data_IF_804069254218
#
_entry.id   IF_804069254218
#
_cell.length_a   1.000
_cell.length_b   1.000
_cell.length_c   1.000
_cell.angle_alpha   90.00
_cell.angle_beta   90.00
_cell.angle_gamma   90.00
#
_symmetry.space_group_name_H-M   'P 1'
#
loop_
_entity.id
_entity.type
_entity.pdbx_description
1 polymer ?
#
# COMPACT_ATOMS: atom_id res chain seq x y z
N UNK A 1 20.65 12.14 -9.05
CA UNK A 1 19.85 11.55 -7.70
C UNK A 1 18.59 12.47 -8.63
N UNK A 2 17.59 12.31 -8.47
CA UNK A 2 16.38 12.74 -8.84
C UNK A 2 15.95 14.27 -7.59
N UNK A 3 14.86 15.20 -7.75
CA UNK A 3 15.13 16.01 -6.87
C UNK A 3 13.81 15.30 -6.15
N UNK A 4 12.93 14.14 -6.49
CA UNK A 4 12.73 13.64 -5.84
C UNK A 4 13.49 12.64 -4.81
N UNK A 5 14.27 12.11 -5.19
CA UNK A 5 15.02 11.46 -4.01
C UNK A 5 15.87 12.07 -3.36
N UNK A 6 16.37 13.54 -3.66
CA UNK A 6 17.02 14.20 -2.68
C UNK A 6 15.88 14.69 -1.66
N UNK A 7 14.41 15.08 -1.61
CA UNK A 7 13.04 14.96 -1.26
C UNK A 7 12.91 14.12 0.03
N UNK A 8 13.73 12.38 -0.25
CA UNK A 8 13.15 11.56 0.52
C UNK A 8 14.06 11.06 1.55
N UNK A 9 15.74 11.81 1.05
CA UNK A 9 16.57 11.47 2.11
C UNK A 9 16.90 12.70 3.06
N UNK A 10 15.89 14.20 2.60
CA UNK A 10 16.18 15.19 3.19
C UNK A 10 15.00 15.27 4.68
N UNK A 11 15.50 15.74 6.09
CA UNK A 11 17.07 16.03 6.47
C UNK A 11 17.61 14.94 7.35
N UNK A 12 19.03 14.66 6.60
CA UNK A 12 19.96 14.20 6.71
C UNK A 12 20.86 14.03 7.92
N UNK A 13 21.54 13.64 8.93
CA UNK A 13 22.60 13.69 10.02
C UNK A 13 23.54 12.92 9.17
N UNK A 14 24.90 13.18 9.32
CA UNK A 14 26.02 12.34 8.64
C UNK A 14 26.88 12.48 10.06
N UNK A 15 27.13 11.51 10.23
CA UNK A 15 28.08 11.57 11.71
C UNK A 15 29.30 10.36 11.08
N UNK A 16 30.09 11.44 10.99
CA UNK A 16 31.51 10.77 10.37
C UNK A 16 32.94 11.05 11.17
N UNK A 17 33.56 10.31 11.44
CA UNK A 17 35.04 10.15 12.10
C UNK A 17 35.64 11.31 11.37
N UNK A 18 36.75 11.90 11.07
CA UNK A 18 37.55 12.46 10.14
C UNK A 18 38.41 11.42 9.50
N UNK A 19 38.62 12.01 8.77
CA UNK A 19 39.10 11.42 7.05
C UNK A 19 38.70 10.02 7.11
N UNK A 20 37.69 9.72 7.86
CA UNK A 20 36.96 8.36 7.18
C UNK A 20 36.05 8.64 5.68
N UNK A 21 35.81 7.59 4.71
CA UNK A 21 35.21 6.70 3.70
C UNK A 21 34.15 8.19 3.47
N UNK A 22 33.37 7.87 4.93
CA UNK A 22 32.12 8.56 4.63
C UNK A 22 31.92 9.61 5.25
N UNK A 23 32.68 10.44 5.07
CA UNK A 23 32.89 12.22 5.55
C UNK A 23 32.84 12.75 4.11
N UNK A 24 33.71 11.86 2.81
CA UNK A 24 33.47 12.49 1.72
C UNK A 24 32.33 11.31 0.66
N UNK A 25 31.57 11.06 1.53
CA UNK A 25 29.62 11.07 0.98
C UNK A 25 29.21 12.22 0.66
N UNK A 26 29.22 13.27 0.79
CA UNK A 26 28.79 13.96 0.31
C UNK A 26 29.34 15.11 -0.95
N UNK A 27 30.21 14.68 -1.02
CA UNK A 27 31.74 14.84 -2.59
C UNK A 27 30.67 13.85 -3.26
N UNK A 28 30.78 12.64 -3.18
CA UNK A 28 31.14 11.73 -3.95
C UNK A 28 29.20 11.51 -4.50
N UNK A 29 28.36 12.57 -3.65
CA UNK A 29 26.83 12.06 -4.49
C UNK A 29 27.33 13.46 -5.32
N UNK A 30 27.63 14.08 -5.45
CA UNK A 30 27.82 15.17 -6.67
C UNK A 30 26.40 15.72 -7.03
N UNK A 31 25.65 16.76 -6.01
CA UNK A 31 24.82 17.60 -5.98
C UNK A 31 24.98 18.31 -4.80
N UNK A 32 24.99 19.80 -5.00
CA UNK A 32 24.66 20.78 -4.23
C UNK A 32 23.62 20.69 -3.31
N UNK A 33 22.93 20.35 -3.47
CA UNK A 33 21.17 20.39 -2.78
C UNK A 33 21.28 19.23 -1.99
N UNK A 34 21.83 18.44 -1.49
CA UNK A 34 21.79 17.51 -0.16
C UNK A 34 21.39 18.29 1.26
N UNK A 35 20.57 18.38 1.72
CA UNK A 35 20.65 18.97 2.70
C UNK A 35 20.90 17.52 3.97
N UNK A 36 22.06 17.77 4.61
CA UNK A 36 23.18 17.55 5.43
C UNK A 36 23.79 17.96 6.30
N UNK A 37 23.26 17.46 7.35
CA UNK A 37 24.26 18.59 8.57
C UNK A 37 25.27 17.23 8.83
N UNK A 38 26.51 17.73 9.13
CA UNK A 38 27.84 17.20 9.07
C UNK A 38 28.39 17.12 10.54
N UNK A 39 28.68 16.20 11.34
CA UNK A 39 29.30 15.76 12.77
C UNK A 39 29.67 15.20 12.84
N UNK A 40 31.46 15.75 13.59
CA UNK A 40 32.46 14.55 13.85
C UNK A 40 32.54 13.87 15.64
N UNK A 41 31.67 14.68 16.56
CA UNK A 41 30.90 14.09 17.39
C UNK A 41 29.87 13.72 17.33
N UNK A 42 29.74 12.53 17.93
CA UNK A 42 28.75 11.61 18.21
C UNK A 42 27.18 12.11 18.79
N UNK A 43 27.29 12.57 19.93
CA UNK A 43 27.03 13.66 20.96
C UNK A 43 26.07 15.01 20.11
N UNK A 44 26.85 15.72 19.40
CA UNK A 44 26.12 16.38 18.28
C UNK A 44 25.35 16.37 17.57
N UNK A 45 25.79 15.14 16.78
CA UNK A 45 24.94 14.97 15.83
C UNK A 45 23.55 14.15 16.69
N UNK A 46 23.89 13.23 17.64
CA UNK A 46 22.64 12.96 18.21
C UNK A 46 21.35 14.14 19.05
N UNK A 47 22.56 14.98 19.56
CA UNK A 47 21.08 16.54 19.56
C UNK A 47 21.16 17.03 18.61
N UNK A 48 21.50 17.01 17.69
CA UNK A 48 20.63 17.51 15.90
C UNK A 48 19.83 16.54 15.64
N UNK A 49 19.98 15.37 15.41
CA UNK A 49 19.12 14.55 15.62
C UNK A 49 18.04 14.17 15.81
N UNK A 50 17.56 14.57 17.31
CA UNK A 50 16.82 14.44 18.17
C UNK A 50 15.88 16.06 18.37
N UNK A 51 16.43 16.89 17.74
CA UNK A 51 15.89 17.98 17.84
C UNK A 51 14.71 18.06 16.14
N UNK A 52 15.58 17.76 15.32
CA UNK A 52 14.97 18.02 13.95
C UNK A 52 14.36 16.64 13.48
N UNK A 53 13.24 16.89 12.63
CA UNK A 53 12.72 15.44 12.03
C UNK A 53 13.79 14.64 11.04
N UNK A 54 14.17 14.41 11.53
CA UNK A 54 15.89 13.66 10.60
C UNK A 54 15.40 12.52 10.07
N UNK A 55 15.57 12.09 8.98
CA UNK A 55 14.84 11.08 8.07
C UNK A 55 15.84 10.08 8.14
N UNK A 56 17.03 10.15 8.30
CA UNK A 56 18.07 9.30 8.07
C UNK A 56 19.45 9.63 8.81
N UNK A 57 20.35 8.44 9.46
CA UNK A 57 21.41 9.13 9.83
C UNK A 57 22.13 8.36 9.24
N UNK A 58 23.25 8.91 9.09
CA UNK A 58 24.82 8.04 8.33
C UNK A 58 25.32 7.99 9.11
N UNK A 59 26.45 6.90 9.72
CA UNK A 59 27.30 6.57 10.70
C UNK A 59 28.91 6.21 9.77
N UNK A 60 30.06 6.72 9.82
CA UNK A 60 30.67 6.05 9.12
C UNK A 60 32.41 6.24 10.27
N UNK A 61 33.14 5.97 10.16
CA UNK A 61 34.62 5.90 11.10
C UNK A 61 35.10 5.15 10.09
N UNK A 62 36.76 5.10 10.70
CA UNK A 62 38.01 4.14 10.92
C UNK A 62 38.22 2.76 11.87
N UNK A 63 37.37 2.81 12.61
CA UNK A 63 37.57 2.30 13.43
C UNK A 63 35.97 1.83 14.18
N UNK A 64 35.79 0.08 14.63
CA UNK A 64 34.27 -0.38 14.34
C UNK A 64 33.96 0.24 15.73
N UNK A 65 34.93 0.81 17.13
CA UNK A 65 34.70 0.67 18.40
C UNK A 65 34.11 2.45 18.05
N UNK A 66 34.21 3.23 17.23
CA UNK A 66 33.83 4.61 17.15
C UNK A 66 32.64 4.50 16.36
N UNK A 67 32.59 3.64 15.78
CA UNK A 67 31.17 3.48 14.61
C UNK A 67 30.14 2.59 15.59
N UNK A 68 30.21 1.48 16.34
CA UNK A 68 29.38 1.14 17.51
C UNK A 68 29.19 2.36 17.99
N UNK A 69 30.23 2.53 19.14
CA UNK A 69 29.85 3.73 19.71
C UNK A 69 28.74 4.78 19.67
N UNK A 70 29.10 5.18 17.84
CA UNK A 70 28.24 6.89 17.59
C UNK A 70 26.82 5.96 17.29
N UNK A 71 27.05 5.13 17.01
CA UNK A 71 25.32 3.89 16.72
C UNK A 71 25.12 4.11 17.76
N UNK A 72 25.10 3.92 18.94
CA UNK A 72 24.53 3.60 20.15
C UNK A 72 24.12 4.86 20.74
N UNK A 73 24.64 5.74 20.85
CA UNK A 73 24.39 7.20 21.34
C UNK A 73 23.45 7.91 20.43
N UNK A 74 23.57 7.57 18.71
CA UNK A 74 22.19 7.96 18.23
C UNK A 74 21.64 7.54 18.16
N UNK A 75 20.98 6.39 18.43
CA UNK A 75 20.15 5.37 18.81
C UNK A 75 19.34 5.85 19.70
N UNK A 76 20.39 6.21 20.80
CA UNK A 76 19.33 6.82 21.96
C UNK A 76 18.83 8.07 21.55
N UNK A 77 19.13 8.71 21.29
CA UNK A 77 18.89 10.34 20.75
C UNK A 77 17.31 9.87 19.53
N UNK A 78 17.05 8.78 18.97
CA UNK A 78 15.40 8.50 18.65
C UNK A 78 15.21 7.24 17.91
N UNK A 79 14.41 7.12 16.79
CA UNK A 79 14.05 6.09 16.37
C UNK A 79 14.24 6.01 15.15
N UNK A 80 15.23 7.06 14.09
CA UNK A 80 15.65 7.19 12.73
C UNK A 80 16.44 6.25 12.26
N UNK A 81 16.14 6.31 11.27
CA UNK A 81 16.95 5.11 10.11
C UNK A 81 18.36 5.71 10.60
N UNK A 82 19.09 4.34 10.86
CA UNK A 82 20.85 4.57 11.12
C UNK A 82 21.47 3.19 9.91
N UNK A 83 21.86 4.08 8.92
CA UNK A 83 22.87 3.37 7.59
C UNK A 83 24.65 3.48 8.38
N UNK A 84 25.14 2.28 8.67
CA UNK A 84 26.73 2.58 8.61
C UNK A 84 27.10 2.53 7.70
N UNK A 85 28.07 3.01 6.71
CA UNK A 85 28.75 3.15 5.96
C UNK A 85 30.11 3.41 6.19
N UNK A 86 31.29 2.14 5.00
CA UNK A 86 32.53 2.64 4.76
C UNK A 86 33.88 1.79 5.83
N UNK A 87 33.41 0.92 6.63
CA UNK A 87 34.29 -0.08 7.02
C UNK A 87 33.95 -1.86 6.94
N UNK A 88 34.90 -2.46 6.40
CA UNK A 88 34.96 -3.70 6.42
C UNK A 88 34.65 -4.45 7.53
N UNK A 89 33.86 -5.13 7.78
CA UNK A 89 32.97 -5.63 9.66
C UNK A 89 33.04 -7.15 9.37
N UNK A 90 33.64 -8.28 10.37
CA UNK A 90 33.28 -9.32 10.29
C UNK A 90 31.84 -9.73 10.71
N UNK A 91 31.81 -10.66 11.13
CA UNK A 91 30.32 -11.22 11.11
C UNK A 91 29.62 -10.86 12.12
N UNK A 92 30.66 -10.99 13.13
CA UNK A 92 30.39 -10.71 14.73
C UNK A 92 29.92 -8.81 14.80
N UNK A 93 30.95 -8.32 14.50
CA UNK A 93 30.60 -7.27 14.47
C UNK A 93 29.25 -6.33 13.41
N UNK A 94 29.06 -6.99 12.38
CA UNK A 94 27.51 -6.90 11.97
C UNK A 94 26.45 -7.40 12.90
N UNK A 95 26.56 -8.49 13.22
CA UNK A 95 25.38 -8.67 14.23
C UNK A 95 25.78 -7.24 15.57
N UNK A 96 26.52 -6.94 15.79
CA UNK A 96 26.77 -5.92 16.73
C UNK A 96 26.07 -4.52 16.63
N UNK A 97 26.31 -4.32 15.45
CA UNK A 97 25.82 -3.00 14.54
C UNK A 97 24.09 -3.48 14.69
N UNK A 98 23.99 -4.29 14.07
CA UNK A 98 22.48 -4.16 14.11
C UNK A 98 22.00 -4.76 15.45
N UNK A 99 22.37 -5.04 16.57
CA UNK A 99 21.43 -4.79 17.98
C UNK A 99 21.91 -3.94 18.48
N UNK A 100 22.86 -2.78 17.55
CA UNK A 100 23.24 -1.74 17.85
C UNK A 100 21.98 -0.77 17.73
N UNK A 101 21.41 -1.28 16.89
CA UNK A 101 20.36 -0.71 16.33
C UNK A 101 20.72 -0.35 14.89
N UNK A 102 21.48 -0.69 14.14
CA UNK A 102 21.77 -0.08 12.94
C UNK A 102 20.63 -0.74 12.03
N UNK A 103 20.59 -0.06 10.99
CA UNK A 103 19.04 -0.70 9.70
C UNK A 103 19.80 -0.81 8.78
N UNK A 104 21.02 -0.47 7.76
CA UNK A 104 21.51 -0.49 6.83
C UNK A 104 23.04 -0.63 6.87
N UNK A 105 23.89 -1.88 6.63
CA UNK A 105 25.44 -1.53 6.85
C UNK A 105 25.70 -1.87 5.02
N UNK A 106 26.86 -0.79 4.57
CA UNK A 106 26.90 -0.82 3.47
C UNK A 106 28.64 -0.58 3.47
N UNK A 107 29.25 -1.80 2.78
CA UNK A 107 30.47 -1.94 2.59
C UNK A 107 31.44 -1.17 1.81
N UNK A 108 32.51 -0.34 2.46
CA UNK A 108 33.51 0.79 1.98
C UNK A 108 33.39 0.26 0.59
N UNK A 109 33.05 -1.06 -0.43
CA UNK A 109 33.77 -1.67 -1.78
C UNK A 109 32.74 -1.29 -2.54
N UNK A 110 31.09 -0.88 -1.58
CA UNK A 110 30.36 -0.61 -3.18
C UNK A 110 30.23 0.25 -3.56
N UNK A 111 29.87 0.70 -4.97
CA UNK A 111 29.77 1.49 -6.21
C UNK A 111 29.22 2.49 -5.38
N UNK A 112 29.25 3.75 -5.67
CA UNK A 112 28.53 5.31 -4.42
C UNK A 112 26.87 4.66 -5.24
N UNK A 113 26.86 4.43 -6.38
CA UNK A 113 25.38 4.69 -6.88
C UNK A 113 24.31 3.48 -6.37
N UNK A 114 25.12 2.04 -5.94
CA UNK A 114 24.45 1.29 -5.27
C UNK A 114 24.07 1.74 -3.76
N UNK A 115 25.10 2.40 -2.99
CA UNK A 115 25.29 2.88 -1.69
C UNK A 115 23.85 3.75 -1.61
N UNK A 116 23.82 4.60 -2.50
CA UNK A 116 22.59 5.94 -2.51
C UNK A 116 21.38 5.26 -2.55
N UNK A 117 21.37 4.13 -3.82
CA UNK A 117 20.04 2.93 -3.78
C UNK A 117 19.73 2.44 -2.79
N UNK A 118 20.36 1.87 -1.89
CA UNK A 118 20.22 1.50 -0.40
C UNK A 118 19.82 2.18 0.41
N UNK A 119 20.51 3.47 0.59
CA UNK A 119 20.06 4.57 1.12
C UNK A 119 18.62 5.15 1.14
N UNK A 120 18.22 5.15 -0.10
CA UNK A 120 16.79 5.35 -0.65
C UNK A 120 15.85 4.52 -0.29
N UNK A 121 15.96 3.24 -0.48
CA UNK A 121 15.45 2.22 0.01
C UNK A 121 15.55 1.85 1.51
N UNK A 122 16.11 2.07 2.04
CA UNK A 122 16.01 2.77 4.00
C UNK A 122 14.71 3.25 3.88
N UNK A 123 15.28 4.79 3.50
CA UNK A 123 14.24 5.80 3.90
C UNK A 123 12.95 5.70 3.36
N UNK A 124 12.62 4.92 2.15
CA UNK A 124 11.26 4.46 1.76
C UNK A 124 10.84 3.36 2.77
N UNK A 125 11.22 2.78 3.17
CA UNK A 125 10.67 1.45 4.19
C UNK A 125 10.94 2.36 5.77
N UNK A 126 11.49 3.30 6.14
CA UNK A 126 10.94 4.14 6.79
C UNK A 126 9.91 5.03 7.17
N UNK A 127 9.68 5.32 5.82
CA UNK A 127 8.53 6.34 5.51
C UNK A 127 7.32 5.96 5.56
N UNK A 128 6.75 4.61 5.77
CA UNK A 128 5.55 3.64 5.60
C UNK A 128 4.83 4.17 4.70
N UNK A 129 5.37 3.08 3.41
CA UNK A 129 3.83 2.13 3.35
C UNK A 129 3.80 1.66 4.18
N UNK A 130 4.58 0.85 5.46
CA UNK A 130 4.11 -0.06 6.11
C UNK A 130 4.94 0.26 7.77
N UNK A 131 5.23 1.22 8.18
CA UNK A 131 5.76 1.66 10.02
C UNK A 131 4.66 2.32 10.39
N UNK A 132 4.08 1.71 11.43
CA UNK A 132 3.27 2.30 12.24
C UNK A 132 3.59 3.31 12.91
N UNK A 133 3.18 4.45 12.55
CA UNK A 133 2.84 6.01 13.39
C UNK A 133 1.95 6.05 14.68
N UNK A 134 2.30 6.44 15.85
CA UNK A 134 1.52 6.42 17.17
C UNK A 134 0.59 7.54 16.14
N UNK A 135 -0.58 7.49 16.34
CA UNK A 135 -2.05 8.02 15.37
C UNK A 135 -2.70 8.46 17.09
N UNK A 136 -2.78 7.92 18.33
CA UNK A 136 -3.49 8.48 18.99
C UNK A 136 -2.13 8.07 20.46
N UNK A 137 -3.05 9.59 21.23
CA UNK A 137 -2.64 9.75 22.53
C UNK A 137 -4.24 9.25 22.84
N UNK A 138 -3.73 8.02 24.20
CA UNK A 138 -5.64 7.96 24.90
C UNK A 138 -4.74 8.14 26.44
N UNK A 139 -6.01 8.62 27.16
CA UNK A 139 -6.24 8.71 28.47
C UNK A 139 -7.26 8.78 29.08
N UNK A 140 -7.98 7.25 29.48
CA UNK A 140 -9.43 6.83 30.09
C UNK A 140 -10.20 7.27 28.70
N UNK A 141 -11.01 8.24 28.70
CA UNK A 141 -12.47 7.85 27.75
C UNK A 141 -11.34 9.31 26.35
N UNK A 142 -10.46 10.08 27.07
CA UNK A 142 -9.61 11.33 26.18
C UNK A 142 -9.44 10.39 25.25
N UNK A 143 -9.04 10.99 23.22
CA UNK A 143 -8.04 10.88 22.65
C UNK A 143 -7.86 11.78 21.71
N UNK A 144 -6.87 11.74 21.29
CA UNK A 144 -6.48 12.96 20.44
C UNK A 144 -5.54 12.20 19.40
N UNK A 145 -6.14 12.41 18.01
CA UNK A 145 -5.63 12.25 16.93
C UNK A 145 -4.26 12.85 16.39
N UNK A 146 -2.97 12.64 16.71
CA UNK A 146 -1.81 13.18 15.75
C UNK A 146 -2.21 13.32 14.51
N UNK A 147 -2.46 12.84 13.69
CA UNK A 147 -2.55 12.49 12.26
C UNK A 147 -3.29 13.62 11.65
N UNK A 148 -4.87 13.10 12.33
CA UNK A 148 -6.18 14.29 11.98
C UNK A 148 -6.58 15.43 12.60
N UNK A 149 -5.71 15.81 13.56
CA UNK A 149 -6.10 16.76 14.71
C UNK A 149 -6.87 16.80 15.20
N UNK A 150 -7.26 16.12 15.42
CA UNK A 150 -8.57 15.34 16.13
C UNK A 150 -8.83 14.77 17.49
N UNK A 151 -9.72 15.84 18.49
CA UNK A 151 -9.98 15.75 19.85
C UNK A 151 -11.48 15.03 20.47
N UNK A 152 -11.61 13.56 20.88
CA UNK A 152 -12.60 12.75 21.48
C UNK A 152 -12.49 12.69 23.06
N UNK A 153 -13.91 13.01 23.31
CA UNK A 153 -14.01 12.69 24.64
C UNK A 153 -14.93 12.25 24.70
N UNK A 154 -15.13 10.89 25.40
CA UNK A 154 -16.44 9.78 25.90
C UNK A 154 -17.15 9.60 24.28
N UNK A 155 -16.24 9.32 23.29
CA UNK A 155 -16.56 9.27 21.78
C UNK A 155 -16.88 10.43 20.63
N UNK A 156 -17.12 11.48 21.59
CA UNK A 156 -18.09 12.72 20.77
C UNK A 156 -16.69 13.79 21.02
N UNK A 157 -16.46 14.70 19.39
CA UNK A 157 -15.45 15.65 18.85
C UNK A 157 -15.55 16.62 19.49
N UNK A 158 -14.88 17.05 20.65
CA UNK A 158 -14.05 18.71 20.90
C UNK A 158 -13.47 19.20 19.72
N UNK A 159 -14.01 20.30 19.59
CA UNK A 159 -13.07 21.01 18.25
C UNK A 159 -12.70 22.30 18.90
N UNK A 160 -10.95 21.66 19.22
CA UNK A 160 -9.68 22.60 19.35
C UNK A 160 -9.57 23.32 18.19
N UNK A 161 -8.95 24.84 18.78
CA UNK A 161 -8.06 25.76 18.00
C UNK A 161 -6.65 25.00 17.99
N UNK A 162 -5.95 25.32 16.52
CA UNK A 162 -4.48 24.73 16.58
C UNK A 162 -3.58 24.88 17.31
N UNK A 163 -3.47 26.12 18.35
CA UNK A 163 -2.60 26.21 19.60
C UNK A 163 -3.20 25.05 20.60
N UNK A 164 -4.75 25.12 20.63
CA UNK A 164 -4.96 24.48 21.48
C UNK A 164 -4.71 22.79 21.64
N UNK A 165 -4.92 22.61 20.39
CA UNK A 165 -4.65 20.79 20.31
C UNK A 165 -3.19 21.09 20.45
N UNK A 166 -2.16 21.63 19.75
CA UNK A 166 -0.96 21.80 20.04
C UNK A 166 -0.22 21.41 21.23
N UNK A 167 -0.73 22.49 22.05
CA UNK A 167 -1.19 22.61 23.76
C UNK A 167 -1.09 21.19 24.50
N UNK A 168 -2.36 20.44 24.00
CA UNK A 168 -3.07 19.47 25.30
C UNK A 168 -1.55 18.10 24.37
N UNK A 169 -1.90 17.74 23.22
CA UNK A 169 -1.26 17.07 22.96
C UNK A 169 1.02 16.93 23.23
N UNK A 170 1.36 18.30 23.49
CA UNK A 170 2.49 18.64 23.99
C UNK A 170 2.26 17.99 25.57
N UNK A 171 1.08 18.57 26.33
CA UNK A 171 0.97 17.80 27.63
C UNK A 171 0.88 16.54 27.59
N UNK A 172 0.12 15.81 26.77
CA UNK A 172 -0.35 14.50 26.76
C UNK A 172 0.68 13.50 26.55
N UNK A 173 1.67 14.24 25.23
CA UNK A 173 3.52 13.83 25.00
C UNK A 173 3.92 13.25 26.28
N UNK A 174 3.98 14.49 27.31
CA UNK A 174 4.68 14.72 28.36
C UNK A 174 4.08 14.36 30.00
N UNK A 175 3.30 13.15 29.60
CA UNK A 175 2.38 13.02 31.05
C UNK A 175 2.94 12.22 31.75
N UNK A 176 2.27 13.20 32.96
CA UNK A 176 3.00 12.79 34.20
C UNK A 176 4.65 13.49 34.64
N UNK A 177 4.70 14.41 33.94
CA UNK A 177 6.12 15.55 33.46
C UNK A 177 5.53 16.81 34.37
N UNK A 178 5.69 17.55 35.07
CA UNK A 178 5.54 18.66 35.23
C UNK A 178 6.48 19.87 33.96
N UNK A 179 6.13 20.41 32.93
CA UNK A 179 6.70 21.40 32.30
C UNK A 179 6.39 22.65 32.70
N UNK A 180 7.69 23.47 32.23
CA UNK A 180 7.20 24.99 32.53
C UNK A 180 6.44 25.66 32.04
N UNK A 181 6.13 27.04 31.70
CA UNK A 181 5.24 28.25 31.31
C UNK A 181 6.35 28.39 29.73
N UNK A 182 7.69 28.73 30.41
CA UNK A 182 8.65 29.06 29.63
C UNK A 182 8.53 27.96 28.22
N UNK A 183 9.01 26.83 28.52
CA UNK A 183 8.93 25.39 27.76
C UNK A 183 8.10 25.14 26.79
N UNK A 184 6.68 25.40 27.32
CA UNK A 184 5.33 25.18 27.14
C UNK A 184 5.61 26.60 25.78
N UNK A 185 5.45 27.36 26.45
CA UNK A 185 5.57 28.91 25.73
C UNK A 185 6.45 28.94 24.06
N UNK A 186 7.40 28.25 24.09
CA UNK A 186 8.56 27.93 23.48
C UNK A 186 8.06 26.82 22.22
N UNK A 187 7.72 25.55 22.62
CA UNK A 187 7.53 24.38 22.18
C UNK A 187 5.65 24.52 21.41
N UNK A 188 5.15 25.49 22.07
CA UNK A 188 3.46 25.76 21.26
C UNK A 188 4.01 26.36 20.11
N UNK A 189 4.29 28.17 21.09
CA UNK A 189 4.25 29.07 19.80
C UNK A 189 5.34 29.71 18.84
N UNK A 190 6.09 29.04 19.65
CA UNK A 190 7.81 29.89 19.02
C UNK A 190 8.15 30.62 19.01
N UNK A 191 8.02 31.43 20.27
CA UNK A 191 8.00 32.40 20.99
C UNK A 191 9.26 32.64 22.07
N UNK A 192 10.29 33.38 21.79
CA UNK A 192 11.71 33.70 22.99
C UNK A 192 10.43 34.81 24.24
N UNK A 193 11.19 34.43 25.46
CA UNK A 193 10.70 35.00 27.07
C UNK A 193 10.21 36.26 26.36
N UNK A 194 8.76 36.63 27.63
CA UNK A 194 7.96 37.57 28.06
C UNK A 194 6.72 37.98 27.14
N UNK A 195 6.29 37.31 26.21
CA UNK A 195 5.16 37.67 26.17
C UNK A 195 3.74 36.50 25.73
N UNK A 196 4.87 35.49 26.49
CA UNK A 196 3.32 34.08 25.85
C UNK A 196 2.88 34.15 27.38
N UNK A 197 3.21 34.32 28.40
CA UNK A 197 2.66 33.86 29.90
C UNK A 197 0.79 33.76 29.57
N UNK A 198 0.60 35.33 29.55
CA UNK A 198 -0.80 35.76 30.00
C UNK A 198 -1.56 34.68 28.75
N UNK A 199 -1.17 34.46 27.40
CA UNK A 199 -1.88 33.46 26.40
C UNK A 199 -1.58 32.09 27.04
N UNK A 200 -0.82 31.69 27.67
CA UNK A 200 -0.61 30.12 27.87
C UNK A 200 -1.66 30.10 28.95
N UNK A 201 -2.10 30.78 30.12
CA UNK A 201 -3.09 30.90 31.31
C UNK A 201 -4.36 30.72 30.27
N UNK A 202 -4.43 31.71 29.04
CA UNK A 202 -5.83 31.78 28.66
C UNK A 202 -6.16 30.67 27.93
N UNK A 203 -5.36 30.20 27.22
CA UNK A 203 -5.38 28.77 26.62
C UNK A 203 -5.84 27.21 27.17
N UNK A 204 -5.18 27.15 28.41
CA UNK A 204 -5.17 26.17 29.61
C UNK A 204 -6.57 26.34 29.79
N UNK A 205 -6.74 27.70 30.63
CA UNK A 205 -8.29 28.25 30.87
C UNK A 205 -9.25 27.84 30.12
N UNK A 206 -9.23 27.56 28.62
CA UNK A 206 -10.08 27.26 26.75
C UNK A 206 -10.25 25.40 27.31
N UNK A 207 -8.79 25.50 27.31
CA UNK A 207 -8.59 23.53 26.98
C UNK A 207 -9.58 22.76 28.21
N UNK A 208 -9.21 23.79 29.59
CA UNK A 208 -10.12 22.89 30.69
C UNK A 208 -11.15 23.03 30.63
N UNK A 209 -12.03 24.03 29.95
CA UNK A 209 -13.51 24.31 29.96
C UNK A 209 -13.94 23.24 28.71
N UNK A 210 -13.37 23.30 27.95
CA UNK A 210 -13.64 22.24 26.91
C UNK A 210 -13.56 20.77 27.01
N UNK A 211 -12.62 20.47 28.00
CA UNK A 211 -12.14 19.53 28.22
C UNK A 211 -13.53 18.80 29.45
N UNK A 212 -14.39 19.61 30.13
CA UNK A 212 -14.70 19.93 31.30
C UNK A 212 -13.85 19.18 32.46
N UNK A 213 -12.91 19.76 32.48
CA UNK A 213 -11.83 19.66 33.44
C UNK A 213 -12.05 20.93 34.50
N UNK A 214 -11.83 21.00 36.14
CA UNK A 214 -11.86 21.87 37.37
C UNK A 214 -10.41 22.48 37.61
N UNK A 215 -10.39 23.52 37.57
CA UNK A 215 -9.34 24.36 38.20
C UNK A 215 -8.85 24.23 39.59
N UNK A 216 -10.04 23.93 40.35
CA UNK A 216 -9.48 23.45 41.72
C UNK A 216 -9.30 22.03 41.97
N UNK A 217 -10.07 21.41 41.45
CA UNK A 217 -9.99 19.66 40.96
C UNK A 217 -9.85 19.23 39.89
N UNK A 218 -8.41 19.28 38.96
CA UNK A 218 -8.19 18.96 37.91
C UNK A 218 -8.45 17.39 38.22
N UNK A 219 -8.90 17.03 37.17
CA UNK A 219 -8.90 15.45 36.53
C UNK A 219 -7.80 15.22 35.53
N UNK A 220 -7.38 16.11 34.59
CA UNK A 220 -6.67 16.19 33.23
C UNK A 220 -4.97 17.35 33.63
N UNK A 221 -5.67 18.21 33.41
CA UNK A 221 -4.65 19.61 33.33
C UNK A 221 -4.41 19.82 35.08
N UNK A 222 -3.31 19.47 35.66
CA UNK A 222 -3.22 19.93 36.93
C UNK A 222 -1.89 20.95 36.46
N UNK A 223 -2.38 22.28 38.31
CA UNK A 223 -1.46 23.81 38.17
C UNK A 223 0.03 23.24 39.41
N UNK A 224 1.25 23.57 39.17
CA UNK A 224 1.54 23.07 40.47
C UNK A 224 2.47 24.87 40.38
N UNK A 225 1.71 25.41 41.62
CA UNK A 225 2.22 27.10 41.88
C UNK A 225 4.12 26.76 41.86
N UNK A 226 3.62 27.98 40.76
CA UNK A 226 5.55 28.32 40.52
C UNK A 226 6.30 27.68 40.09
N UNK A 227 6.04 26.35 39.45
CA UNK A 227 6.64 25.49 38.74
C UNK A 227 6.12 25.15 37.18
N UNK A 228 4.73 25.28 37.06
CA UNK A 228 4.69 24.77 35.78
C UNK A 228 2.65 23.98 35.62
N UNK A 229 2.75 23.39 34.50
CA UNK A 229 1.74 22.24 34.16
C UNK A 229 2.08 20.84 34.12
N UNK A 230 0.91 20.07 34.10
CA UNK A 230 1.33 18.90 34.25
C UNK A 230 -0.05 18.26 33.87
N UNK A 231 0.08 17.11 32.74
CA UNK A 231 -0.96 16.21 32.48
C UNK A 231 -1.02 15.32 33.62
N UNK A 232 -2.10 15.05 34.11
CA UNK A 232 -1.72 14.08 35.33
C UNK A 232 -2.09 12.67 35.15
N UNK A 233 -2.65 12.32 33.94
CA UNK A 233 -3.08 10.75 33.91
C UNK A 233 -2.11 9.80 32.56
N UNK A 234 -2.12 8.85 33.23
CA UNK A 234 -1.24 8.02 32.18
C UNK A 234 -1.86 8.30 30.84
N UNK A 235 -0.54 8.33 29.40
CA UNK A 235 -0.43 8.57 28.32
C UNK A 235 -0.88 7.30 27.46
N UNK A 236 -1.47 6.36 27.02
CA UNK A 236 -1.03 4.99 26.22
C UNK A 236 -0.86 5.85 24.93
N UNK A 237 0.49 5.73 23.96
CA UNK A 237 0.80 6.01 22.69
C UNK A 237 0.15 4.87 22.06
N UNK A 238 -1.45 5.02 21.62
CA UNK A 238 -1.51 4.22 20.68
C UNK A 238 -1.46 4.44 19.28
N UNK A 239 -0.57 3.29 18.90
CA UNK A 239 -0.58 3.61 17.33
C UNK A 239 -1.49 2.76 16.64
N UNK A 240 -1.44 3.10 15.53
CA UNK A 240 -2.74 2.36 14.69
C UNK A 240 -2.26 0.75 14.60
N UNK A 241 -3.01 0.43 15.14
CA UNK A 241 -3.09 -1.03 15.02
C UNK A 241 -3.84 -1.63 13.88
N UNK A 242 -3.55 -1.04 12.59
CA UNK A 242 -3.74 -1.60 11.59
C UNK A 242 -3.43 -2.72 11.24
N UNK A 243 -2.59 -3.36 12.06
CA UNK A 243 -2.13 -5.04 12.02
C UNK A 243 -3.17 -5.46 11.96
N UNK A 244 -3.73 -5.21 13.40
CA UNK A 244 -4.94 -6.05 13.53
C UNK A 244 -6.15 -5.78 12.55
N UNK A 245 -6.54 -4.50 12.22
CA UNK A 245 -7.80 -3.87 11.68
C UNK A 245 -7.75 -4.57 10.16
N UNK A 246 -6.29 -4.24 9.79
CA UNK A 246 -5.98 -4.47 8.35
C UNK A 246 -6.30 -5.79 8.32
N UNK A 247 -5.17 -7.17 9.34
CA UNK A 247 -5.88 -8.67 9.24
C UNK A 247 -7.09 -9.03 9.58
N UNK A 248 -8.25 -8.26 10.07
CA UNK A 248 -9.21 -8.55 10.54
C UNK A 248 -9.97 -7.98 8.47
N UNK A 249 -9.70 -6.94 8.49
CA UNK A 249 -9.83 -6.62 7.00
C UNK A 249 -9.64 -7.60 6.04
N UNK A 250 -8.84 -8.23 6.30
CA UNK A 250 -8.03 -9.25 5.00
C UNK A 250 -8.60 -10.24 5.45
N UNK A 251 -8.84 -10.74 6.57
CA UNK A 251 -9.24 -12.39 6.94
C UNK A 251 -10.95 -11.89 6.55
N UNK A 252 -11.86 -11.05 6.75
CA UNK A 252 -12.80 -10.54 7.08
C UNK A 252 -13.45 -10.83 5.11
N UNK A 253 -11.90 -10.29 4.36
CA UNK A 253 -12.10 -10.44 2.93
C UNK A 253 -11.95 -11.42 2.44
N UNK A 254 -11.22 -12.41 2.71
CA UNK A 254 -10.94 -13.99 2.33
C UNK A 254 -11.89 -14.84 2.78
N UNK A 255 -12.44 -14.69 4.08
CA UNK A 255 -13.91 -15.32 4.83
C UNK A 255 -14.95 -14.74 3.82
N UNK A 256 -15.22 -13.71 3.24
CA UNK A 256 -16.65 -13.43 2.45
C UNK A 256 -15.80 -13.95 0.99
N UNK A 257 -14.93 -13.72 0.42
CA UNK A 257 -14.16 -14.76 -1.20
C UNK A 257 -14.43 -16.07 -0.66
N UNK A 258 -14.01 -16.77 0.44
CA UNK A 258 -14.27 -18.22 1.02
C UNK A 258 -15.70 -18.33 0.62
N UNK A 259 -16.83 -17.90 1.16
CA UNK A 259 -17.91 -17.87 1.82
C UNK A 259 -18.85 -17.58 0.30
N UNK A 260 -18.51 -16.39 -0.41
CA UNK A 260 -18.94 -16.41 -2.20
C UNK A 260 -18.84 -17.77 -3.12
N UNK A 261 -17.30 -18.21 -2.84
CA UNK A 261 -16.93 -19.75 -4.00
C UNK A 261 -17.87 -20.80 -3.27
N UNK A 262 -18.06 -20.65 -1.95
CA UNK A 262 -18.66 -22.11 -1.39
C UNK A 262 -20.31 -21.56 -1.77
N UNK A 263 -21.06 -20.53 -1.65
CA UNK A 263 -22.36 -19.86 -2.46
C UNK A 263 -22.58 -20.51 -3.98
N UNK A 264 -21.42 -20.13 -4.86
CA UNK A 264 -22.22 -20.34 -6.19
C UNK A 264 -21.32 -22.22 -6.33
N UNK A 265 -20.55 -22.63 -5.75
CA UNK A 265 -20.41 -23.69 -6.17
C UNK A 265 -21.59 -24.61 -6.01
N UNK A 266 -22.66 -24.42 -4.62
CA UNK A 266 -23.77 -25.52 -4.61
C UNK A 266 -24.85 -25.10 -5.56
N UNK A 267 -24.69 -24.13 -6.32
CA UNK A 267 -25.76 -23.46 -7.48
C UNK A 267 -25.29 -23.66 -8.32
N UNK A 268 -24.11 -24.33 -8.93
CA UNK A 268 -23.76 -24.86 -9.88
C UNK A 268 -23.76 -26.03 -10.34
N UNK A 269 -23.58 -26.97 -8.79
CA UNK A 269 -23.83 -28.50 -8.69
C UNK A 269 -25.42 -28.55 -9.24
N UNK A 270 -26.57 -27.72 -8.87
CA UNK A 270 -28.09 -27.85 -9.29
C UNK A 270 -28.07 -27.52 -10.64
N UNK A 271 -27.53 -26.80 -11.52
CA UNK A 271 -27.29 -26.27 -12.42
C UNK A 271 -27.87 -27.24 -13.95
N UNK A 272 -28.81 -27.21 -14.43
CA UNK A 272 -29.66 -28.16 -15.63
C UNK A 272 -28.69 -28.54 -16.72
N UNK A 273 -28.24 -27.13 -17.22
CA UNK A 273 -27.26 -26.84 -18.14
C UNK A 273 -26.02 -26.04 -18.27
N UNK A 274 -25.42 -25.74 -19.21
CA UNK A 274 -24.65 -24.65 -19.77
C UNK A 274 -25.16 -23.19 -19.66
N UNK A 275 -26.27 -23.03 -20.05
CA UNK A 275 -27.26 -21.66 -19.93
C UNK A 275 -27.18 -21.37 -18.47
N UNK A 276 -27.84 -22.00 -17.55
CA UNK A 276 -28.09 -21.74 -16.46
C UNK A 276 -26.70 -21.52 -15.56
N UNK A 277 -25.65 -22.68 -16.21
CA UNK A 277 -23.97 -22.38 -15.22
C UNK A 277 -23.63 -20.81 -15.75
N UNK A 278 -23.65 -20.97 -16.82
CA UNK A 278 -23.59 -19.38 -17.36
C UNK A 278 -23.89 -18.02 -16.81
N UNK A 279 -25.01 -18.00 -16.86
CA UNK A 279 -26.03 -17.08 -16.35
C UNK A 279 -25.81 -16.88 -14.56
N UNK A 280 -26.00 -18.26 -13.22
CA UNK A 280 -25.32 -17.94 -12.34
C UNK A 280 -24.37 -17.24 -12.15
N UNK A 281 -23.14 -17.49 -13.22
CA UNK A 281 -21.95 -16.52 -13.04
C UNK A 281 -21.70 -15.35 -13.48
N UNK A 282 -22.28 -15.45 -13.85
CA UNK A 282 -22.19 -13.52 -15.14
C UNK A 282 -22.95 -12.18 -13.85
N UNK A 283 -24.15 -13.33 -13.17
CA UNK A 283 -24.92 -12.23 -12.57
C UNK A 283 -24.32 -12.54 -11.05
N UNK A 284 -23.74 -13.46 -10.64
CA UNK A 284 -23.06 -13.96 -9.35
C UNK A 284 -21.50 -12.72 -9.16
N UNK A 285 -20.99 -12.70 -10.28
CA UNK A 285 -19.68 -11.98 -10.38
C UNK A 285 -20.45 -10.11 -10.38
N UNK A 286 -21.23 -9.91 -11.09
CA UNK A 286 -21.77 -8.46 -11.27
C UNK A 286 -22.31 -8.05 -10.36
N UNK A 287 -23.36 -8.91 -9.36
CA UNK A 287 -24.26 -8.62 -8.57
C UNK A 287 -23.35 -8.69 -7.05
N UNK A 288 -22.07 -9.37 -6.93
CA UNK A 288 -20.88 -9.12 -5.54
C UNK A 288 -19.84 -8.21 -5.88
N UNK A 289 -20.06 -7.28 -7.45
CA UNK A 289 -19.13 -5.98 -7.79
C UNK A 289 -17.69 -6.54 -7.31
N UNK A 290 -17.25 -7.65 -8.12
CA UNK A 290 -16.29 -8.29 -8.59
C UNK A 290 -15.82 -8.01 -10.00
N UNK A 291 -16.56 -7.59 -11.00
CA UNK A 291 -16.35 -6.71 -12.15
C UNK A 291 -17.77 -5.93 -12.14
N UNK A 292 -17.59 -5.04 -13.12
CA UNK A 292 -18.75 -4.03 -13.61
C UNK A 292 -19.71 -4.65 -15.00
N UNK A 293 -18.66 -5.68 -15.52
CA UNK A 293 -19.61 -6.63 -16.48
C UNK A 293 -18.67 -7.97 -16.57
N UNK A 294 -19.81 -9.16 -17.19
CA UNK A 294 -18.93 -10.56 -16.90
C UNK A 294 -19.89 -11.15 -18.30
N UNK A 295 -19.41 -11.82 -19.05
CA UNK A 295 -19.76 -12.39 -20.46
C UNK A 295 -18.81 -13.34 -20.55
N UNK A 296 -20.07 -14.78 -20.94
CA UNK A 296 -19.30 -16.03 -21.28
C UNK A 296 -19.81 -16.16 -22.61
N UNK A 297 -18.59 -16.90 -23.26
CA UNK A 297 -18.42 -17.37 -24.66
C UNK A 297 -18.45 -18.81 -24.78
N UNK A 298 -18.78 -19.21 -25.45
CA UNK A 298 -18.67 -20.55 -26.40
C UNK A 298 -17.41 -20.68 -27.52
N UNK A 299 -16.57 -21.61 -27.82
CA UNK A 299 -16.15 -21.40 -28.76
C UNK A 299 -17.30 -22.79 -29.63
N UNK A 300 -18.17 -22.32 -30.99
CA UNK A 300 -18.66 -23.02 -31.71
C UNK A 300 -18.22 -22.96 -33.29
N UNK A 301 -19.10 -23.80 -34.36
CA UNK A 301 -18.65 -23.41 -36.13
C UNK A 301 -20.09 -22.95 -36.18
N UNK A 302 -19.95 -22.47 -37.05
CA UNK A 302 -20.79 -22.04 -38.16
C UNK A 302 -21.11 -23.16 -39.35
N UNK A 303 -22.49 -22.50 -39.80
CA UNK A 303 -23.18 -23.70 -40.60
C UNK A 303 -21.76 -23.94 -42.00
N UNK A 304 -20.73 -23.21 -42.20
CA UNK A 304 -19.86 -23.05 -43.18
C UNK A 304 -18.24 -23.80 -42.36
N UNK A 305 -18.54 -24.29 -40.94
CA UNK A 305 -17.66 -25.09 -40.87
C UNK A 305 -16.28 -23.69 -39.94
N UNK A 306 -16.68 -22.69 -40.09
CA UNK A 306 -15.49 -21.62 -39.51
C UNK A 306 -15.79 -21.58 -37.80
N UNK A 307 -14.71 -21.23 -37.08
CA UNK A 307 -15.07 -21.35 -35.54
C UNK A 307 -15.52 -19.78 -35.21
N UNK A 308 -16.63 -19.42 -34.78
CA UNK A 308 -16.79 -18.36 -33.54
C UNK A 308 -17.47 -18.50 -32.45
N UNK A 309 -17.14 -17.61 -32.26
CA UNK A 309 -17.62 -17.32 -30.44
C UNK A 309 -18.67 -16.70 -30.23
N UNK A 310 -19.50 -17.55 -30.14
CA UNK A 310 -21.34 -17.33 -29.90
C UNK A 310 -21.38 -16.95 -28.35
N UNK A 311 -22.04 -16.22 -28.09
CA UNK A 311 -22.35 -15.27 -26.46
C UNK A 311 -23.20 -16.66 -26.03
N UNK A 312 -22.53 -16.94 -24.79
CA UNK A 312 -24.10 -18.01 -24.05
C UNK A 312 -24.50 -16.83 -22.70
N UNK A 313 -23.82 -16.41 -22.50
CA UNK A 313 -24.42 -15.36 -21.33
C UNK A 313 -24.36 -13.68 -20.70
N UNK A 314 -24.66 -12.82 -20.76
CA UNK A 314 -23.93 -11.68 -20.13
C UNK A 314 -24.77 -11.08 -19.02
N UNK A 315 -23.67 -9.72 -18.42
CA UNK A 315 -24.59 -9.08 -16.86
C UNK A 315 -23.51 -7.88 -17.75
N UNK A 316 -23.89 -6.83 -17.16
CA UNK A 316 -23.83 -5.22 -17.21
C UNK A 316 -22.97 -5.39 -18.63
N UNK A 317 -23.58 -5.41 -19.70
CA UNK A 317 -23.03 -4.69 -20.77
C UNK A 317 -23.92 -4.74 -21.88
N UNK A 318 -23.96 -3.79 -22.39
CA UNK A 318 -25.35 -3.16 -23.30
C UNK A 318 -25.93 -3.67 -24.14
N UNK A 319 -27.43 -3.76 -23.91
CA UNK A 319 -27.96 -4.47 -25.42
C UNK A 319 -27.80 -4.45 -26.65
N UNK A 320 -27.18 -2.88 -27.25
CA UNK A 320 -26.45 -2.63 -28.99
C UNK A 320 -25.09 -4.23 -28.36
N UNK A 321 -24.36 -3.76 -27.51
CA UNK A 321 -23.37 -4.83 -27.45
C UNK A 321 -23.48 -6.44 -28.09
N UNK A 322 -24.98 -6.79 -26.68
CA UNK A 322 -25.57 -8.19 -26.82
C UNK A 322 -25.76 -8.64 -27.97
N UNK A 323 -26.78 -7.93 -29.05
CA UNK A 323 -27.07 -7.91 -30.03
C UNK A 323 -26.25 -7.70 -31.41
N UNK A 324 -25.31 -7.03 -31.29
CA UNK A 324 -24.58 -7.15 -32.28
C UNK A 324 -23.58 -8.76 -32.12
N UNK A 325 -23.37 -9.64 -31.05
CA UNK A 325 -22.89 -10.46 -30.60
C UNK A 325 -23.93 -12.13 -30.65
N UNK A 326 -25.15 -11.80 -30.89
CA UNK A 326 -26.13 -12.37 -30.94
C UNK A 326 -26.26 -13.64 -31.69
N UNK A 327 -25.72 -13.09 -32.77
CA UNK A 327 -25.19 -14.26 -33.90
C UNK A 327 -23.82 -15.17 -34.19
N UNK A 328 -23.38 -14.55 -32.72
CA UNK A 328 -21.64 -15.29 -32.78
C UNK A 328 -20.75 -14.32 -33.45
N UNK A 329 -19.47 -14.50 -33.37
CA UNK A 329 -18.53 -13.60 -34.07
C UNK A 329 -17.47 -14.32 -34.11
N UNK A 330 -16.69 -14.34 -35.86
CA UNK A 330 -15.86 -15.26 -36.04
C UNK A 330 -14.55 -15.24 -35.31
N UNK A 331 -14.12 -16.13 -35.15
CA UNK A 331 -12.37 -16.15 -34.60
C UNK A 331 -11.73 -15.74 -35.45
N UNK A 332 -11.13 -14.57 -35.50
CA UNK A 332 -10.03 -14.38 -36.36
C UNK A 332 -8.78 -13.32 -35.84
N UNK A 333 -8.07 -13.17 -36.12
CA UNK A 333 -6.66 -12.38 -35.83
C UNK A 333 -7.43 -10.42 -35.81
N UNK A 334 -6.66 -10.35 -34.33
CA UNK A 334 -7.28 -8.84 -34.17
C UNK A 334 -8.51 -9.34 -32.75
N UNK A 335 -9.62 -10.19 -32.68
CA UNK A 335 -10.23 -10.75 -31.73
C UNK A 335 -10.16 -10.91 -30.60
N UNK A 336 -10.18 -10.46 -29.47
CA UNK A 336 -9.14 -10.67 -27.53
C UNK A 336 -9.93 -11.81 -27.31
N UNK A 337 -11.24 -12.35 -27.74
CA UNK A 337 -11.32 -14.43 -27.75
C UNK A 337 -10.52 -14.89 -28.48
N UNK A 338 -10.38 -14.84 -29.51
CA UNK A 338 -9.29 -15.08 -30.80
C UNK A 338 -7.93 -15.86 -30.29
N UNK A 339 -7.04 -14.94 -29.48
CA UNK A 339 -5.98 -15.07 -28.84
C UNK A 339 -6.16 -15.90 -27.51
N UNK A 340 -7.14 -16.62 -26.99
CA UNK A 340 -7.25 -16.70 -25.95
C UNK A 340 -7.34 -18.33 -25.96
N UNK A 341 -7.92 -18.86 -27.75
CA UNK A 341 -8.29 -19.76 -27.93
C UNK A 341 -7.18 -20.48 -28.19
N UNK A 342 -6.34 -20.05 -29.21
CA UNK A 342 -5.35 -19.59 -29.54
C UNK A 342 -4.37 -20.43 -28.74
N UNK A 343 -3.84 -19.49 -27.70
CA UNK A 343 -2.51 -19.71 -26.67
C UNK A 343 -3.45 -20.28 -25.41
N UNK A 344 -4.29 -20.36 -25.01
CA UNK A 344 -5.11 -21.59 -23.96
C UNK A 344 -4.66 -20.29 -22.96
N UNK A 345 -4.08 -19.10 -23.15
CA UNK A 345 -3.51 -18.20 -21.47
C UNK A 345 -4.54 -17.23 -21.21
N UNK A 346 -4.77 -16.81 -19.80
CA UNK A 346 -5.29 -15.77 -19.40
C UNK A 346 -5.09 -14.37 -20.28
N UNK A 347 -5.97 -13.82 -20.22
CA UNK A 347 -5.19 -12.50 -21.35
C UNK A 347 -5.83 -11.29 -20.78
N UNK A 348 -5.08 -10.53 -19.94
CA UNK A 348 -5.17 -9.62 -18.89
C UNK A 348 -5.01 -7.95 -19.69
N UNK A 349 -5.80 -7.06 -19.82
CA UNK A 349 -5.74 -5.59 -20.44
C UNK A 349 -5.79 -4.86 -19.56
N UNK A 350 -5.20 -3.84 -19.02
CA UNK A 350 -4.99 -2.68 -17.94
C UNK A 350 -5.49 -1.18 -18.63
N UNK A 351 -5.11 -0.94 -20.48
CA UNK A 351 -5.33 -0.06 -20.81
C UNK A 351 -6.17 -0.36 -21.97
N UNK A 352 -7.23 0.10 -22.21
CA UNK A 352 -8.37 0.08 -23.08
C UNK A 352 -8.04 0.94 -24.75
N UNK A 353 -6.89 2.10 -24.25
CA UNK A 353 -6.16 2.69 -25.70
C UNK A 353 -5.26 1.90 -26.61
N UNK A 354 -5.07 0.86 -25.87
CA UNK A 354 -4.18 -0.49 -26.52
C UNK A 354 -5.18 -1.18 -27.60
N UNK A 355 -6.20 -1.41 -27.06
CA UNK A 355 -7.06 -2.26 -27.49
C UNK A 355 -7.38 -1.92 -28.88
N UNK A 356 -7.15 -0.59 -29.93
CA UNK A 356 -7.77 -0.82 -31.33
C UNK A 356 -6.45 -0.74 -32.04
N UNK A 357 -5.02 -0.82 -31.45
CA UNK A 357 -3.91 -1.34 -31.94
C UNK A 357 -3.66 -2.95 -31.81
N UNK A 358 -3.49 -3.54 -30.75
CA UNK A 358 -3.68 -4.84 -30.69
C UNK A 358 -4.81 -5.95 -30.92
N UNK A 359 -6.63 -5.42 -30.73
CA UNK A 359 -7.14 -6.50 -30.61
C UNK A 359 -8.32 -5.44 -31.77
N UNK A 360 -8.19 -4.70 -32.86
CA UNK A 360 -8.75 -3.45 -33.13
C UNK A 360 -10.38 -4.20 -33.76
N UNK A 361 -10.36 -5.24 -34.00
CA UNK A 361 -12.03 -6.01 -34.43
C UNK A 361 -12.67 -5.66 -32.59
N UNK A 362 -12.20 -6.42 -31.23
CA UNK A 362 -12.41 -6.03 -30.58
C UNK A 362 -12.94 -4.66 -29.47
N UNK A 363 -12.40 -3.50 -30.19
CA UNK A 363 -12.08 -1.99 -30.04
C UNK A 363 -12.89 -1.57 -30.82
N UNK A 364 -13.65 -2.04 -32.03
CA UNK A 364 -14.51 -1.38 -32.70
C UNK A 364 -16.16 -1.78 -32.08
N UNK A 365 -16.01 -3.07 -31.57
CA UNK A 365 -17.45 -3.56 -30.77
C UNK A 365 -17.70 -3.22 -29.55
N UNK A 366 -16.38 -2.35 -28.81
CA UNK A 366 -16.60 -1.91 -27.58
C UNK A 366 -16.46 -0.63 -27.04
N UNK A 367 -16.22 0.16 -28.47
CA UNK A 367 -16.35 1.78 -28.44
C UNK A 367 -17.47 2.42 -27.65
N UNK A 368 -18.44 1.90 -27.85
CA UNK A 368 -19.70 2.84 -26.62
C UNK A 368 -19.61 2.23 -25.30
N UNK A 369 -19.04 1.30 -24.81
CA UNK A 369 -19.05 0.39 -23.57
C UNK A 369 -18.36 1.16 -22.19
N UNK A 370 -17.53 1.76 -22.65
CA UNK A 370 -16.74 3.08 -22.01
C UNK A 370 -15.45 1.93 -21.01
N UNK A 371 -15.28 1.25 -21.35
CA UNK A 371 -14.47 -0.54 -20.91
C UNK A 371 -12.79 0.41 -20.52
N UNK A 372 -12.53 -0.26 -19.84
CA UNK A 372 -10.96 0.38 -19.32
C UNK A 372 -9.91 -0.65 -18.89
N UNK A 373 -10.37 -1.42 -18.70
CA UNK A 373 -9.34 -3.00 -18.11
C UNK A 373 -10.44 -4.66 -18.66
N UNK A 374 -10.21 -5.08 -19.22
CA UNK A 374 -10.65 -6.12 -18.97
C UNK A 374 -10.05 -7.61 -18.84
N UNK A 375 -9.97 -8.73 -18.19
CA UNK A 375 -10.03 -10.20 -18.24
C UNK A 375 -10.47 -11.56 -18.40
N UNK A 376 -9.76 -12.27 -19.11
CA UNK A 376 -10.31 -13.14 -19.98
C UNK A 376 -9.98 -14.49 -19.76
N UNK A 377 -10.62 -15.27 -19.40
CA UNK A 377 -10.17 -16.54 -18.97
C UNK A 377 -10.51 -17.79 -19.69
N UNK A 378 -9.78 -18.45 -20.84
CA UNK A 378 -10.07 -19.49 -21.46
C UNK A 378 -10.67 -20.75 -20.10
N UNK A 379 -11.83 -21.20 -20.69
CA UNK A 379 -12.55 -22.39 -20.15
C UNK A 379 -12.39 -23.87 -21.10
N UNK A 380 -11.50 -24.82 -19.97
CA UNK A 380 -11.98 -25.79 -20.70
C UNK A 380 -12.48 -27.12 -20.23
N UNK A 381 -13.04 -28.27 -21.24
CA UNK A 381 -13.46 -29.25 -20.85
C UNK A 381 -12.95 -30.47 -21.70
N UNK A 382 -12.71 -31.17 -21.00
CA UNK A 382 -11.80 -32.36 -21.05
C UNK A 382 -10.51 -32.09 -21.79
N UNK A 383 -9.66 -30.90 -20.95
CA UNK A 383 -8.43 -30.36 -21.60
C UNK A 383 -8.46 -29.62 -23.08
N UNK A 384 -9.90 -29.72 -23.30
CA UNK A 384 -9.94 -28.56 -24.76
C UNK A 384 -11.22 -27.17 -24.43
N UNK A 385 -10.11 -26.10 -25.10
CA UNK A 385 -10.96 -25.10 -25.27
C UNK A 385 -12.61 -24.98 -24.91
N UNK A 386 -13.23 -24.97 -24.53
CA UNK A 386 -14.31 -25.03 -24.85
C UNK A 386 -14.95 -23.50 -24.94
N UNK A 387 -14.40 -22.50 -24.56
CA UNK A 387 -14.72 -20.90 -24.82
C UNK A 387 -14.33 -19.80 -23.95
N UNK A 388 -14.50 -18.49 -23.05
CA UNK A 388 -13.95 -17.66 -22.58
C UNK A 388 -14.87 -17.18 -21.14
N UNK A 389 -14.52 -17.07 -20.81
CA UNK A 389 -15.15 -16.04 -19.46
C UNK A 389 -14.35 -14.68 -19.23
N UNK A 390 -14.85 -13.55 -19.83
CA UNK A 390 -14.67 -12.42 -19.47
C UNK A 390 -14.99 -11.17 -18.22
N UNK A 391 -14.29 -10.82 -17.61
CA UNK A 391 -14.58 -9.77 -16.81
C UNK A 391 -14.13 -8.32 -16.76
N UNK A 392 -15.13 -7.46 -17.06
CA UNK A 392 -14.87 -6.20 -17.24
C UNK A 392 -14.81 -5.04 -16.53
N UNK A 393 -14.27 -4.34 -16.65
CA UNK A 393 -13.91 -2.71 -15.55
C UNK A 393 -13.98 -1.87 -16.32
N UNK A 394 -14.93 -0.88 -16.34
CA UNK A 394 -15.30 0.64 -16.53
C UNK A 394 -14.26 1.57 -15.45
N UNK A 395 -13.34 0.93 -14.86
CA UNK A 395 -12.21 1.90 -14.22
C UNK A 395 -10.76 1.33 -14.72
N UNK A 396 -9.85 2.94 -14.93
CA UNK A 396 -8.86 2.76 -15.58
C UNK A 396 -7.93 1.97 -15.03
N UNK A 397 -8.22 0.99 -13.65
CA UNK A 397 -7.30 0.14 -13.08
C UNK A 397 -7.40 -1.51 -13.29
N UNK A 398 -6.49 -1.65 -13.29
CA UNK A 398 -6.22 -3.45 -14.02
C UNK A 398 -6.52 -4.10 -12.24
N UNK A 399 -7.05 -5.28 -13.02
CA UNK A 399 -7.43 -6.15 -11.95
C UNK A 399 -5.98 -6.63 -11.07
N UNK A 400 -6.24 -6.46 -9.79
CA UNK A 400 -4.41 -6.90 -9.00
C UNK A 400 -4.21 -8.19 -9.09
N UNK A 401 -3.13 -8.98 -8.69
CA UNK A 401 -3.03 -10.17 -8.95
C UNK A 401 -3.22 -11.29 -7.92
N UNK A 402 -4.26 -10.65 -6.73
CA UNK A 402 -5.10 -11.11 -5.87
C UNK A 402 -6.66 -11.45 -6.41
N UNK A 403 -6.85 -11.00 -6.99
CA UNK A 403 -8.25 -10.72 -7.49
C UNK A 403 -8.00 -11.73 -9.10
N UNK A 404 -7.03 -11.65 -9.69
CA UNK A 404 -6.69 -12.36 -10.95
C UNK A 404 -6.87 -13.88 -10.62
N UNK A 405 -6.18 -14.30 -9.45
CA UNK A 405 -6.02 -15.54 -8.65
C UNK A 405 -7.38 -15.75 -8.21
N UNK A 406 -7.89 -14.96 -7.64
CA UNK A 406 -9.40 -15.68 -7.26
C UNK A 406 -10.44 -15.91 -8.57
N UNK A 407 -10.35 -15.06 -9.52
CA UNK A 407 -11.32 -14.73 -10.67
C UNK A 407 -11.00 -16.32 -11.08
N UNK A 408 -9.75 -16.62 -11.79
CA UNK A 408 -9.04 -17.91 -12.32
C UNK A 408 -9.54 -19.15 -11.69
N UNK A 409 -9.78 -19.30 -10.24
CA UNK A 409 -10.39 -20.30 -9.52
C UNK A 409 -11.74 -20.38 -9.97
N UNK A 410 -12.32 -18.93 -10.05
CA UNK A 410 -13.75 -19.41 -10.36
C UNK A 410 -14.26 -19.56 -11.72
N UNK A 411 -13.09 -19.29 -13.23
CA UNK A 411 -13.25 -20.24 -14.13
C UNK A 411 -12.75 -21.58 -13.99
N UNK A 412 -11.86 -21.81 -13.49
CA UNK A 412 -11.58 -23.53 -12.73
C UNK A 412 -13.09 -24.10 -12.56
N UNK A 413 -13.80 -23.41 -11.29
CA UNK A 413 -14.79 -24.40 -10.95
C UNK A 413 -15.72 -24.39 -12.48
N UNK A 414 -15.85 -23.38 -13.30
CA UNK A 414 -16.77 -23.51 -14.29
C UNK A 414 -16.12 -24.26 -15.23
N UNK A 415 -15.15 -24.65 -15.38
CA UNK A 415 -14.68 -25.49 -16.49
C UNK A 415 -14.97 -26.79 -15.89
N UNK A 416 -15.20 -27.28 -14.69
CA UNK A 416 -15.64 -28.33 -13.64
C UNK A 416 -16.98 -28.54 -14.21
N UNK A 417 -17.79 -27.52 -13.22
CA UNK A 417 -18.89 -27.66 -13.84
C UNK A 417 -19.84 -27.79 -15.23
N UNK A 418 -19.26 -27.44 -16.03
CA UNK A 418 -19.10 -27.52 -17.68
C UNK A 418 -19.15 -28.74 -18.22
N UNK A 419 -18.02 -29.44 -17.38
CA UNK A 419 -17.40 -30.69 -18.11
C UNK A 419 -18.39 -31.85 -17.16
N UNK A 420 -19.37 -31.84 -16.25
CA UNK A 420 -20.35 -32.51 -15.42
C UNK A 420 -21.47 -32.00 -16.16
N UNK A 421 -21.65 -31.09 -17.33
CA UNK A 421 -22.92 -31.48 -17.97
C UNK A 421 -22.88 -32.12 -19.01
N UNK A 422 -23.72 -33.16 -19.52
CA UNK A 422 -23.50 -34.32 -20.20
C UNK A 422 -23.73 -34.00 -21.72
N UNK A 423 -24.47 -32.93 -22.12
CA UNK A 423 -24.67 -32.50 -23.18
C UNK A 423 -22.73 -31.49 -23.58
N UNK A 424 -22.40 -31.74 -23.17
CA UNK A 424 -20.89 -30.74 -23.08
C UNK A 424 -19.89 -31.35 -23.24
N UNK A 425 -19.80 -32.81 -22.98
CA UNK A 425 -19.01 -33.61 -23.56
C UNK A 425 -18.51 -34.09 -25.22
N UNK A 426 -17.49 -33.49 -25.76
CA UNK A 426 -17.16 -33.62 -27.30
C UNK A 426 -17.59 -35.12 -27.72
N UNK A 427 -18.49 -34.62 -28.81
CA UNK A 427 -18.25 -35.75 -29.97
C UNK A 427 -17.03 -35.97 -30.64
N UNK A 428 -15.86 -36.28 -30.41
CA UNK A 428 -14.67 -36.57 -30.83
C UNK A 428 -14.49 -35.38 -31.88
N UNK A 429 -12.93 -34.57 -31.86
CA UNK A 429 -12.24 -34.20 -32.11
C UNK A 429 -12.59 -33.41 -33.48
N UNK A 430 -12.40 -31.75 -33.20
CA UNK A 430 -12.10 -30.87 -33.78
C UNK A 430 -10.63 -30.15 -33.38
N UNK A 431 -9.68 -30.45 -34.25
CA UNK A 431 -8.48 -30.03 -33.90
C UNK A 431 -8.42 -28.96 -34.80
N UNK A 432 -7.95 -27.36 -34.23
CA UNK A 432 -8.28 -26.30 -34.29
C UNK A 432 -6.48 -26.10 -35.43
N UNK A 433 -6.50 -26.22 -37.16
CA UNK A 433 -5.55 -25.97 -37.71
C UNK A 433 -4.61 -24.71 -37.36
N UNK A 434 -3.73 -25.19 -37.32
CA UNK A 434 -2.44 -23.89 -37.89
C UNK A 434 -1.52 -23.70 -36.29
N UNK A 435 -0.72 -24.80 -35.53
CA UNK A 435 0.77 -24.96 -34.67
C UNK A 435 1.83 -25.04 -35.24
N UNK A 436 1.58 -25.10 -36.52
CA UNK A 436 3.38 -25.49 -37.52
C UNK A 436 3.57 -24.34 -37.62
N UNK A 437 4.82 -23.63 -37.10
CA UNK A 437 5.41 -22.67 -38.62
C UNK A 437 5.95 -21.58 -37.51
N UNK A 438 7.00 -21.46 -36.38
CA UNK A 438 7.67 -20.35 -36.40
C UNK A 438 9.21 -20.89 -35.13
N UNK A 439 10.25 -21.96 -35.84
CA UNK A 439 11.08 -22.00 -35.30
C UNK A 439 12.16 -21.72 -36.53
N UNK A 440 12.87 -21.28 -36.82
CA UNK A 440 13.99 -20.53 -37.83
C UNK A 440 14.36 -19.45 -38.13
N UNK A 441 15.52 -18.70 -37.31
CA UNK A 441 16.21 -17.63 -37.64
C UNK A 441 16.22 -16.10 -37.49
N UNK A 442 17.16 -15.45 -36.76
CA UNK A 442 17.34 -13.71 -36.58
C UNK A 442 16.76 -13.15 -35.59
#
# INVERSE_FOLDING_TARGET
>A
MSARDAAVLAPTVLCAEAGSAAASLPELIQRKDWPSAVFIDAGKAANHASVRDTRLVVVGGNSFAWVLNATKVLRLAGPFPIAVVGVPLTPDQVLSLLDAGANLLVDSIAQPREALARLIALCRGARGEDAMRVRWLQSGDLRVDLGSRRCLLGGESIPLSQNEFDLLAFLMMRAQQTVTPHEIVQQVWNWHHGDGMNTLRIHIGRLRKKLHDSSTAPSWIGSSRGVGYQFLQPVAEVGEDRSEDRLRQTVATLNAQADALYAIVDSLRTAADVTEIAELVVEWAVGRNFSDAATVFRLATDDSGQPISSLVSSTGMSSRWRQALATGHPVRDGFMGAHAYASGEVVQLSDVSKLSKRFPVTARMSSPEDLHACLLFPLFVDGVIWGDLAFVSRTAKAFNPSRTAYLRSIAGLISLALAAVPSVLPEATTTLPGADGADADA
#
